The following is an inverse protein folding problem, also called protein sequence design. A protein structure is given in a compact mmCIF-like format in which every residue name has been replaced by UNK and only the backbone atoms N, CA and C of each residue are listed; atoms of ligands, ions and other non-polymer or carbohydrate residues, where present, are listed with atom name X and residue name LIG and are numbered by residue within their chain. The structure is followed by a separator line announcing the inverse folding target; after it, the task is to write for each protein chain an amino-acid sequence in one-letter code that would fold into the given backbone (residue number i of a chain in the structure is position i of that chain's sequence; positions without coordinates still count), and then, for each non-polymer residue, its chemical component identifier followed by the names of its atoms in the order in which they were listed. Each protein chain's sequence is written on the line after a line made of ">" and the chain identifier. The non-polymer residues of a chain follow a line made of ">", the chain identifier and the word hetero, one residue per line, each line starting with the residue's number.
data_IF_965984784973
#
_entry.id   IF_965984784973
#
_cell.length_a   1.000
_cell.length_b   1.000
_cell.length_c   1.000
_cell.angle_alpha   90.00
_cell.angle_beta   90.00
_cell.angle_gamma   90.00
#
_symmetry.space_group_name_H-M   'P 1'
#
loop_
_entity.id
_entity.type
_entity.pdbx_description
1 polymer ?
#
# COMPACT_ATOMS: atom_id res chain seq x y z
N UNK A 1 28.77 15.55 6.17
CA UNK A 1 27.82 15.74 5.00
C UNK A 1 26.35 15.67 5.39
N UNK A 2 25.36 16.71 5.20
CA UNK A 2 24.05 16.46 5.89
C UNK A 2 23.61 16.25 4.93
N UNK A 3 22.15 15.39 5.35
CA UNK A 3 21.43 14.65 4.86
C UNK A 3 20.87 15.37 3.72
N UNK A 4 21.45 15.23 2.54
CA UNK A 4 20.66 16.18 0.86
C UNK A 4 19.25 15.70 1.13
N UNK A 5 19.27 14.19 1.46
CA UNK A 5 17.64 13.47 1.18
C UNK A 5 16.63 13.99 1.96
N UNK A 6 17.20 14.21 3.21
CA UNK A 6 16.58 14.78 4.95
C UNK A 6 16.07 16.20 4.20
N UNK A 7 17.25 16.96 3.81
CA UNK A 7 16.32 18.54 3.51
C UNK A 7 15.32 18.63 2.16
N UNK A 8 16.14 17.60 1.10
CA UNK A 8 15.00 17.90 0.03
C UNK A 8 13.31 17.71 0.50
N UNK A 9 13.71 16.52 1.31
CA UNK A 9 12.53 15.59 1.83
C UNK A 9 11.49 17.03 2.79
N UNK A 10 12.00 17.52 3.77
CA UNK A 10 11.48 18.78 4.42
C UNK A 10 11.16 19.56 4.10
N UNK A 11 12.00 19.92 2.89
CA UNK A 11 11.45 21.30 1.81
C UNK A 11 10.44 20.93 0.55
N UNK A 12 10.36 19.94 0.20
CA UNK A 12 8.78 19.22 -0.39
C UNK A 12 8.12 18.95 0.71
N UNK A 13 7.79 19.08 1.92
CA UNK A 13 6.69 18.72 2.99
C UNK A 13 6.01 19.91 3.36
N UNK A 14 7.36 20.93 3.53
CA UNK A 14 6.72 22.40 3.91
C UNK A 14 6.27 23.15 2.78
N UNK A 15 6.46 23.13 1.48
CA UNK A 15 5.64 23.29 0.38
C UNK A 15 4.21 22.34 -0.16
N UNK A 16 4.05 21.10 0.25
CA UNK A 16 3.37 20.38 0.25
C UNK A 16 2.03 20.79 1.57
N UNK A 17 2.59 21.15 2.92
CA UNK A 17 1.13 21.76 3.65
C UNK A 17 1.03 23.29 3.23
N UNK A 18 1.24 24.07 2.99
CA UNK A 18 1.09 25.43 2.37
C UNK A 18 0.58 25.34 0.81
N UNK A 19 0.73 23.76 0.21
CA UNK A 19 -0.37 23.88 -1.28
C UNK A 19 -1.26 23.51 -0.83
N UNK A 20 -1.71 22.18 0.20
CA UNK A 20 -3.12 21.85 0.98
C UNK A 20 -3.68 22.92 1.35
N UNK A 21 -3.21 23.89 2.14
CA UNK A 21 -3.88 25.11 3.23
C UNK A 21 -4.66 25.68 2.02
N UNK A 22 -3.78 26.25 0.90
CA UNK A 22 -4.07 27.76 0.04
C UNK A 22 -5.42 26.46 -1.03
N UNK A 23 -5.16 25.72 -0.76
CA UNK A 23 -6.14 24.92 -2.19
C UNK A 23 -7.74 24.68 -0.83
N UNK A 24 -7.29 24.23 0.40
CA UNK A 24 -8.46 23.70 1.05
C UNK A 24 -9.38 25.17 1.48
N UNK A 25 -8.40 26.43 1.49
CA UNK A 25 -9.23 27.69 2.09
C UNK A 25 -9.77 28.49 0.62
N UNK A 26 -9.46 28.17 -0.65
CA UNK A 26 -10.13 28.42 -1.67
C UNK A 26 -11.68 27.76 -2.18
N UNK A 27 -11.34 26.80 -1.77
CA UNK A 27 -12.79 25.80 -1.74
C UNK A 27 -13.50 25.46 -0.73
N UNK A 28 -12.84 26.14 0.22
CA UNK A 28 -13.79 26.46 1.52
C UNK A 28 -14.85 27.71 1.82
N UNK A 29 -14.28 28.58 1.11
CA UNK A 29 -14.54 29.78 0.83
C UNK A 29 -15.68 29.74 -0.06
N UNK A 30 -15.95 29.22 -1.29
CA UNK A 30 -16.71 29.38 -1.76
C UNK A 30 -18.30 27.88 -1.50
N UNK A 31 -17.75 27.02 -0.90
CA UNK A 31 -18.59 25.53 -0.57
C UNK A 31 -19.01 26.05 1.07
N UNK A 32 -18.44 27.10 1.85
CA UNK A 32 -18.92 27.32 3.49
C UNK A 32 -20.10 27.69 3.23
N UNK A 33 -20.50 28.92 2.42
CA UNK A 33 -21.85 29.71 2.72
C UNK A 33 -22.89 28.79 1.99
N UNK A 34 -22.88 27.91 1.67
CA UNK A 34 -23.66 26.84 0.42
C UNK A 34 -24.44 25.81 1.64
N UNK A 35 -22.90 25.31 2.41
CA UNK A 35 -23.51 24.50 3.83
C UNK A 35 -23.98 25.18 4.79
N UNK A 36 -23.44 26.24 5.37
CA UNK A 36 -24.07 26.89 6.00
C UNK A 36 -25.79 26.82 6.19
N UNK A 37 -26.06 27.49 4.37
CA UNK A 37 -27.19 27.79 4.02
C UNK A 37 -28.24 26.17 4.43
N UNK A 38 -27.28 25.19 3.85
CA UNK A 38 -28.10 23.52 4.17
C UNK A 38 -28.06 23.27 5.75
N UNK A 39 -27.51 23.62 6.79
CA UNK A 39 -27.41 23.36 7.39
C UNK A 39 -28.34 23.95 8.34
N UNK A 40 -28.82 25.27 7.91
CA UNK A 40 -29.60 26.30 8.36
C UNK A 40 -30.92 25.37 8.32
N UNK A 41 -31.13 25.72 6.79
CA UNK A 41 -32.75 24.54 6.37
C UNK A 41 -32.63 23.35 6.94
N UNK A 42 -31.98 22.44 7.17
CA UNK A 42 -31.95 21.34 8.07
C UNK A 42 -32.08 21.29 9.06
N UNK A 43 -31.81 22.49 10.05
CA UNK A 43 -31.95 22.60 11.63
C UNK A 43 -33.24 23.04 11.68
N UNK A 44 -33.65 23.90 10.75
CA UNK A 44 -35.38 24.30 10.64
C UNK A 44 -36.13 23.31 10.61
N UNK A 45 -36.13 22.50 9.43
CA UNK A 45 -37.16 21.55 8.77
C UNK A 45 -37.26 20.66 9.78
N UNK A 46 -36.15 20.16 10.74
CA UNK A 46 -36.14 19.09 11.85
C UNK A 46 -36.89 19.67 12.75
N UNK A 47 -36.79 20.83 13.36
CA UNK A 47 -37.30 21.74 14.64
C UNK A 47 -38.51 22.05 13.80
N UNK A 48 -39.17 22.55 12.83
CA UNK A 48 -40.54 22.40 12.27
C UNK A 48 -41.26 20.53 12.49
N UNK A 49 -40.62 19.73 12.58
CA UNK A 49 -41.05 18.56 12.55
C UNK A 49 -41.24 17.85 13.84
N UNK A 50 -40.19 18.38 14.81
CA UNK A 50 -40.43 18.13 16.69
C UNK A 50 -41.66 19.28 17.13
N UNK A 51 -41.71 20.25 16.77
CA UNK A 51 -42.84 20.96 16.67
C UNK A 51 -44.29 20.64 16.32
N UNK A 52 -44.42 20.15 15.15
CA UNK A 52 -45.72 19.46 14.98
C UNK A 52 -45.65 18.13 15.53
N UNK A 53 -45.74 17.61 16.08
CA UNK A 53 -45.11 16.39 16.77
C UNK A 53 -45.66 15.07 15.58
N UNK A 54 -45.84 15.40 14.51
CA UNK A 54 -45.78 14.37 13.59
C UNK A 54 -44.18 13.68 13.84
N UNK A 55 -43.64 13.51 14.11
CA UNK A 55 -41.97 13.37 13.83
C UNK A 55 -42.17 11.73 14.59
N UNK A 56 -42.33 10.10 13.79
CA UNK A 56 -42.27 9.28 14.37
C UNK A 56 -40.99 8.70 14.80
N UNK A 57 -39.86 9.56 14.54
CA UNK A 57 -38.49 9.71 14.56
C UNK A 57 -38.11 9.91 16.30
N UNK A 58 -37.11 9.41 16.87
CA UNK A 58 -36.60 9.84 18.15
C UNK A 58 -36.00 11.15 18.22
N UNK A 59 -36.22 11.55 19.27
CA UNK A 59 -35.71 13.12 19.33
C UNK A 59 -33.90 12.59 19.27
N UNK A 60 -33.51 12.04 19.90
CA UNK A 60 -32.36 11.47 19.76
C UNK A 60 -31.29 11.51 18.16
N UNK A 61 -31.98 10.95 17.75
CA UNK A 61 -32.11 10.77 16.64
C UNK A 61 -31.81 11.68 15.35
N UNK A 62 -32.72 13.18 16.31
CA UNK A 62 -32.37 14.12 15.05
C UNK A 62 -31.60 14.80 15.59
N UNK A 63 -31.14 14.94 17.03
CA UNK A 63 -30.00 15.39 17.43
C UNK A 63 -28.81 14.74 17.02
N UNK A 64 -28.69 13.78 16.87
CA UNK A 64 -27.26 13.13 16.17
C UNK A 64 -27.31 13.41 14.79
N UNK A 65 -28.40 13.76 13.81
CA UNK A 65 -28.63 13.92 12.30
C UNK A 65 -27.86 15.66 12.57
N UNK A 66 -28.65 16.18 13.46
CA UNK A 66 -27.91 17.73 13.74
C UNK A 66 -26.40 17.92 13.68
N UNK A 67 -26.03 17.16 15.06
CA UNK A 67 -24.81 17.26 15.39
C UNK A 67 -23.77 16.48 14.32
N UNK A 68 -23.99 15.60 13.85
CA UNK A 68 -23.37 15.03 12.45
C UNK A 68 -23.09 16.24 11.39
N UNK A 69 -24.10 16.85 11.06
CA UNK A 69 -23.93 18.12 10.05
C UNK A 69 -23.10 19.28 10.75
N UNK A 70 -23.08 19.62 11.82
CA UNK A 70 -22.64 20.83 12.51
C UNK A 70 -20.85 19.89 12.52
N UNK A 71 -20.64 18.96 12.23
CA UNK A 71 -19.60 18.40 12.66
C UNK A 71 -18.78 18.83 11.21
N UNK A 72 -19.64 18.39 10.35
CA UNK A 72 -19.21 18.45 8.30
C UNK A 72 -18.88 19.84 8.68
N UNK A 73 -19.63 21.09 8.79
CA UNK A 73 -19.68 22.19 8.71
C UNK A 73 -18.11 22.90 9.60
N UNK A 74 -17.83 22.00 10.89
CA UNK A 74 -16.52 22.90 11.75
C UNK A 74 -15.48 22.30 10.52
N UNK A 75 -15.94 20.99 10.27
CA UNK A 75 -14.57 20.57 9.37
C UNK A 75 -14.16 21.21 8.32
N UNK A 76 -15.45 21.70 7.64
CA UNK A 76 -15.00 22.22 6.41
C UNK A 76 -14.42 24.33 6.46
N UNK A 77 -15.32 24.46 7.39
CA UNK A 77 -15.25 26.13 7.93
C UNK A 77 -14.12 26.12 7.88
N UNK A 78 -12.95 26.19 8.56
CA UNK A 78 -11.81 26.50 8.32
C UNK A 78 -10.28 25.29 8.43
N UNK A 79 -9.32 26.28 7.90
CA UNK A 79 -8.37 25.09 7.67
C UNK A 79 -7.69 24.65 8.78
N UNK A 80 -7.68 25.55 10.33
CA UNK A 80 -7.17 25.31 11.28
C UNK A 80 -7.83 24.19 12.09
N UNK A 81 -9.22 24.09 11.70
CA UNK A 81 -10.36 22.95 12.23
C UNK A 81 -9.83 21.53 11.94
N UNK A 82 -9.41 21.32 10.13
CA UNK A 82 -8.95 20.29 9.27
C UNK A 82 -8.24 20.28 9.73
N UNK A 83 -7.01 21.10 10.06
CA UNK A 83 -5.59 20.91 10.30
C UNK A 83 -5.60 19.72 12.23
N UNK A 84 -6.34 20.20 12.53
CA UNK A 84 -5.96 19.56 14.03
C UNK A 84 -6.88 18.24 14.64
N UNK A 85 -7.83 18.43 13.32
CA UNK A 85 -8.73 16.96 13.25
C UNK A 85 -8.43 16.10 12.52
N UNK A 86 -7.61 16.19 11.65
CA UNK A 86 -8.06 15.50 10.36
C UNK A 86 -6.25 15.49 9.48
N UNK A 87 -6.19 16.93 9.10
CA UNK A 87 -4.73 16.68 8.46
C UNK A 87 -3.56 16.11 9.46
N UNK A 88 -3.25 16.76 10.65
CA UNK A 88 -2.29 16.39 11.66
C UNK A 88 -1.98 14.95 12.16
N UNK A 89 -3.41 14.31 12.19
CA UNK A 89 -3.82 13.14 12.36
C UNK A 89 -3.31 12.32 11.40
N UNK A 90 -3.75 12.36 10.03
CA UNK A 90 -3.48 11.68 8.94
C UNK A 90 -1.65 11.55 8.48
N UNK A 91 -1.59 12.67 8.32
CA UNK A 91 0.29 12.80 8.11
C UNK A 91 1.09 12.36 9.31
N UNK A 92 0.87 13.20 10.25
CA UNK A 92 2.36 12.75 11.29
C UNK A 92 2.00 10.97 12.24
N UNK A 93 0.56 10.93 12.22
CA UNK A 93 0.67 9.66 12.56
C UNK A 93 1.44 8.51 12.56
N UNK A 94 1.16 7.88 11.08
CA UNK A 94 1.33 6.84 9.94
C UNK A 94 3.37 6.57 10.25
N UNK A 95 3.21 8.07 10.02
CA UNK A 95 4.78 8.80 9.69
C UNK A 95 5.60 8.11 11.30
N UNK A 96 4.60 8.82 11.93
CA UNK A 96 5.45 8.45 13.32
C UNK A 96 5.51 6.90 13.75
N UNK A 97 4.56 6.26 13.60
CA UNK A 97 4.53 4.93 13.67
C UNK A 97 5.27 3.99 12.90
N UNK A 98 5.57 4.59 11.35
CA UNK A 98 7.01 4.09 11.03
C UNK A 98 8.38 4.24 11.38
N UNK A 99 8.73 5.51 11.71
CA UNK A 99 9.63 5.83 12.12
C UNK A 99 10.14 5.12 13.88
N UNK A 100 9.17 5.21 14.41
CA UNK A 100 9.14 3.79 15.92
C UNK A 100 9.50 2.72 16.04
N UNK A 101 8.96 2.16 14.56
CA UNK A 101 9.36 0.77 14.01
C UNK A 101 10.74 0.98 13.36
N UNK A 102 11.30 1.53 12.66
CA UNK A 102 12.58 1.64 12.26
C UNK A 102 13.75 2.02 13.43
N UNK A 103 13.22 2.97 14.16
CA UNK A 103 14.18 2.87 16.01
C UNK A 103 14.15 1.88 16.59
N UNK A 104 13.16 0.87 16.61
CA UNK A 104 12.89 -0.45 17.33
C UNK A 104 14.01 -1.35 16.31
N UNK A 105 14.59 -1.55 14.82
CA UNK A 105 15.42 -2.31 14.22
C UNK A 105 16.68 -2.22 14.70
N UNK A 106 16.53 -2.04 15.82
CA UNK A 106 18.38 -1.86 16.11
C UNK A 106 19.53 -1.33 15.05
N UNK A 107 19.01 -1.03 13.89
CA UNK A 107 19.97 0.23 12.55
C UNK A 107 20.44 1.27 13.31
N UNK A 108 20.46 1.74 14.75
CA UNK A 108 20.81 2.72 15.11
C UNK A 108 20.06 4.26 14.21
N UNK A 109 19.23 3.53 12.98
CA UNK A 109 18.79 4.89 12.04
C UNK A 109 16.96 5.28 12.94
N UNK A 110 17.26 6.86 13.38
CA UNK A 110 15.97 7.29 13.69
C UNK A 110 14.64 7.42 12.79
N UNK A 111 15.48 8.60 11.51
CA UNK A 111 14.80 8.70 10.32
C UNK A 111 15.14 8.27 9.24
N UNK A 112 13.72 7.92 8.40
CA UNK A 112 14.04 7.26 6.83
C UNK A 112 15.03 7.46 5.93
N UNK A 113 14.80 8.77 6.08
CA UNK A 113 16.08 9.63 4.95
C UNK A 113 17.53 9.25 5.59
N UNK A 114 17.69 8.89 6.81
CA UNK A 114 18.94 8.94 7.11
C UNK A 114 19.52 7.24 6.99
N UNK A 115 18.40 6.33 6.74
CA UNK A 115 18.41 5.01 6.28
C UNK A 115 18.55 5.13 5.11
N UNK A 116 17.70 6.08 4.01
CA UNK A 116 17.87 6.17 2.41
C UNK A 116 19.21 6.07 2.53
N UNK A 117 19.78 7.36 3.36
CA UNK A 117 21.06 7.70 2.90
C UNK A 117 22.39 6.69 3.41
N UNK A 118 21.88 6.41 4.41
CA UNK A 118 22.99 5.03 5.08
C UNK A 118 22.86 4.25 3.83
N UNK A 119 21.74 3.61 3.14
CA UNK A 119 22.12 2.65 2.24
C UNK A 119 22.73 3.38 0.98
N UNK A 120 22.35 4.42 0.68
CA UNK A 120 23.33 5.14 -0.49
C UNK A 120 25.00 4.98 -0.22
N UNK A 121 25.73 5.52 1.42
CA UNK A 121 26.56 6.08 2.09
C UNK A 121 27.40 4.38 1.97
N UNK A 122 26.50 3.30 2.12
CA UNK A 122 27.01 1.83 2.15
C UNK A 122 27.32 1.49 0.56
N UNK A 123 26.33 1.88 -0.16
CA UNK A 123 26.61 0.68 -1.36
C UNK A 123 28.00 1.67 -1.62
N UNK A 124 28.16 3.45 -2.03
CA UNK A 124 29.52 4.18 -2.33
C UNK A 124 30.88 3.81 -1.74
N UNK A 125 30.70 3.19 -0.55
CA UNK A 125 31.95 2.75 0.06
C UNK A 125 32.45 1.35 -0.40
N UNK A 126 31.42 0.94 -0.73
CA UNK A 126 31.17 -0.54 -1.56
C UNK A 126 32.28 -0.63 -3.12
N UNK A 127 31.79 0.76 -3.54
CA UNK A 127 31.95 1.02 -4.72
C UNK A 127 33.27 1.34 -4.57
N UNK A 128 34.02 2.18 -3.41
CA UNK A 128 34.99 2.69 -3.70
C UNK A 128 36.09 1.69 -3.11
N UNK A 129 35.80 1.02 -2.57
CA UNK A 129 36.87 -0.75 -1.77
C UNK A 129 37.01 -1.07 -3.65
N UNK A 130 36.38 -1.29 -4.39
CA UNK A 130 36.70 -1.90 -5.57
C UNK A 130 37.35 -1.01 -6.50
N UNK A 131 36.90 0.48 -6.55
CA UNK A 131 37.68 0.98 -7.24
C UNK A 131 39.45 1.07 -6.84
N UNK A 132 40.05 1.13 -5.57
CA UNK A 132 40.86 1.26 -5.02
C UNK A 132 41.82 -0.63 -5.18
N UNK A 133 41.01 -1.74 -5.58
CA UNK A 133 41.62 -2.89 -5.71
C UNK A 133 41.50 -2.58 -7.51
N UNK A 134 40.68 -2.21 -7.83
CA UNK A 134 40.96 -1.76 -9.83
C UNK A 134 42.80 -1.15 -9.61
N UNK A 135 43.45 -1.67 -10.27
CA UNK A 135 44.80 -1.74 -10.62
C UNK A 135 44.74 -0.84 -12.11
N UNK A 136 45.72 -0.07 -12.20
CA UNK A 136 45.74 0.47 -13.54
C UNK A 136 45.66 -0.21 -14.68
N UNK A 137 45.43 -1.72 -14.87
CA UNK A 137 45.59 -2.59 -15.74
C UNK A 137 43.63 -3.39 -15.73
N UNK A 138 43.80 -3.18 -14.77
CA UNK A 138 42.21 -4.03 -14.28
C UNK A 138 41.00 -3.37 -14.41
N UNK A 139 40.14 -3.24 -15.30
CA UNK A 139 39.25 -2.66 -15.87
C UNK A 139 37.82 -3.22 -15.11
N UNK A 140 37.94 -4.75 -15.04
CA UNK A 140 36.58 -5.65 -14.17
C UNK A 140 35.88 -5.12 -12.79
N UNK A 141 36.96 -4.76 -11.75
CA UNK A 141 36.85 -4.16 -10.58
C UNK A 141 36.04 -2.82 -10.56
N UNK A 142 36.86 -1.96 -11.11
CA UNK A 142 35.97 -0.79 -11.55
C UNK A 142 34.08 -0.80 -11.79
N UNK A 143 34.14 -1.61 -13.07
CA UNK A 143 33.11 -2.09 -13.97
C UNK A 143 32.04 -2.74 -12.57
N UNK A 144 32.44 -3.43 -11.73
CA UNK A 144 31.59 -4.22 -10.55
C UNK A 144 31.00 -2.45 -10.02
N UNK A 145 32.06 -2.32 -9.65
CA UNK A 145 31.80 -0.80 -8.59
C UNK A 145 30.62 0.18 -8.94
N UNK A 146 30.76 0.18 -10.19
CA UNK A 146 29.46 0.97 -11.02
C UNK A 146 28.30 0.35 -11.23
N UNK A 147 28.35 -0.79 -11.47
CA UNK A 147 27.04 -1.65 -11.48
C UNK A 147 26.64 -2.04 -9.70
N UNK A 148 27.41 -1.94 -8.88
CA UNK A 148 26.75 -1.66 -7.40
C UNK A 148 26.10 -0.15 -6.82
N UNK A 149 26.71 0.87 -7.70
CA UNK A 149 25.84 2.05 -7.39
C UNK A 149 24.90 2.20 -7.89
N UNK A 150 24.82 1.61 -9.67
CA UNK A 150 23.53 1.68 -10.20
C UNK A 150 22.29 1.00 -9.59
N UNK A 151 22.25 -0.35 -8.87
CA UNK A 151 21.55 -1.10 -8.48
C UNK A 151 21.12 -0.49 -6.91
N UNK A 152 22.02 0.09 -6.00
CA UNK A 152 21.63 0.71 -4.84
C UNK A 152 20.78 1.93 -5.64
N UNK A 153 21.84 2.67 -6.45
CA UNK A 153 20.99 4.15 -6.75
C UNK A 153 19.35 3.86 -7.08
N UNK A 154 18.81 2.75 -7.78
CA UNK A 154 18.10 2.23 -8.62
C UNK A 154 16.76 1.49 -7.21
N UNK A 155 17.46 1.26 -6.47
CA UNK A 155 16.62 0.93 -4.98
C UNK A 155 16.42 2.44 -4.11
N UNK A 156 17.13 3.21 -3.91
CA UNK A 156 16.98 4.84 -3.23
C UNK A 156 16.03 5.25 -3.84
N UNK A 157 16.43 5.78 -5.47
CA UNK A 157 15.57 6.61 -6.30
C UNK A 157 13.85 5.90 -6.56
N UNK A 158 13.60 4.04 -6.23
CA UNK A 158 12.52 3.88 -6.01
C UNK A 158 11.99 4.24 -4.99
N UNK A 159 12.53 3.94 -3.68
CA UNK A 159 12.16 4.42 -2.51
C UNK A 159 11.64 5.79 -2.01
N UNK A 160 12.17 6.46 -2.66
CA UNK A 160 12.24 8.17 -2.77
C UNK A 160 10.82 8.68 -3.40
N UNK A 161 10.98 8.17 -5.20
CA UNK A 161 10.00 8.39 -5.69
C UNK A 161 8.60 7.84 -5.15
N UNK A 162 8.21 6.21 -4.80
CA UNK A 162 7.03 6.12 -3.92
C UNK A 162 7.03 7.07 -2.44
N UNK A 163 8.27 7.57 -1.93
CA UNK A 163 7.72 8.53 -0.82
C UNK A 163 6.86 9.90 -1.21
N UNK A 164 7.51 10.61 -2.12
CA UNK A 164 7.16 11.75 -2.72
C UNK A 164 5.80 11.21 -3.57
N UNK A 165 5.77 10.34 -4.11
CA UNK A 165 4.18 10.46 -4.89
C UNK A 165 3.33 10.24 -3.56
N UNK A 166 3.72 9.20 -2.33
CA UNK A 166 2.07 9.29 -1.58
C UNK A 166 2.19 10.11 -1.01
N UNK A 167 3.23 11.36 -0.39
CA UNK A 167 2.82 12.49 0.06
C UNK A 167 2.25 13.61 -1.14
N UNK A 168 2.71 13.78 -1.76
CA UNK A 168 2.17 14.52 -3.13
C UNK A 168 0.57 14.42 -3.15
N UNK A 169 0.57 13.23 -3.33
CA UNK A 169 -1.07 12.91 -3.95
C UNK A 169 -2.20 13.04 -2.71
N UNK A 170 -1.34 12.70 -1.00
CA UNK A 170 -2.09 12.80 0.09
C UNK A 170 -1.88 14.37 0.04
N UNK A 171 -1.21 15.34 -0.28
CA UNK A 171 -1.34 16.81 0.08
C UNK A 171 -2.69 17.38 -0.91
N UNK A 172 -2.61 16.78 -2.48
CA UNK A 172 -3.82 16.72 -3.16
C UNK A 172 -5.01 16.62 -2.35
N UNK A 173 -5.20 15.08 -2.17
CA UNK A 173 -6.72 15.08 -1.37
C UNK A 173 -6.96 15.41 -0.60
N UNK A 174 -5.97 16.02 0.39
CA UNK A 174 -6.48 17.04 1.35
C UNK A 174 -6.11 17.99 1.55
N UNK A 175 -6.03 18.52 0.57
CA UNK A 175 -6.79 20.36 0.07
C UNK A 175 -7.83 20.39 -1.06
N UNK A 176 -8.24 19.12 -1.72
CA UNK A 176 -9.63 19.13 -2.37
C UNK A 176 -11.07 18.61 -0.86
N UNK A 177 -10.24 18.46 0.32
CA UNK A 177 -11.11 17.81 1.10
C UNK A 177 -12.65 18.63 1.56
N UNK A 178 -12.65 19.73 1.45
CA UNK A 178 -13.97 20.67 1.28
C UNK A 178 -15.08 19.93 0.29
N UNK A 179 -14.60 19.70 -0.91
CA UNK A 179 -15.43 19.14 -1.75
C UNK A 179 -15.99 17.71 -1.08
N UNK A 180 -15.46 17.14 -1.09
CA UNK A 180 -16.01 15.42 -0.51
C UNK A 180 -16.00 15.19 0.90
N UNK A 181 -16.16 16.10 1.71
CA UNK A 181 -16.38 16.42 3.24
C UNK A 181 -17.45 17.00 3.19
N UNK A 182 -17.99 17.97 2.02
CA UNK A 182 -19.20 18.87 1.85
C UNK A 182 -20.47 17.48 1.05
N UNK A 183 -19.82 16.59 0.40
CA UNK A 183 -20.46 15.66 -0.12
C UNK A 183 -21.10 14.04 1.05
N UNK A 184 -20.18 14.49 2.15
CA UNK A 184 -20.57 13.69 3.08
C UNK A 184 -22.46 13.89 3.94
N UNK A 185 -22.63 15.12 3.76
CA UNK A 185 -24.12 15.87 3.93
C UNK A 185 -25.43 14.93 3.68
N UNK A 186 -25.08 15.03 2.28
CA UNK A 186 -25.84 13.93 1.56
C UNK A 186 -26.05 12.49 1.12
N UNK A 187 -26.59 11.68 1.98
CA UNK A 187 -26.69 10.37 1.88
C UNK A 187 -26.28 9.58 0.39
N UNK A 188 -26.63 10.53 -0.97
CA UNK A 188 -26.42 10.15 -2.40
C UNK A 188 -25.00 10.02 -1.92
N UNK A 189 -24.40 11.40 -2.48
CA UNK A 189 -22.90 11.40 -2.56
C UNK A 189 -21.89 11.23 -1.34
N UNK A 190 -22.29 10.82 -0.38
CA UNK A 190 -21.56 10.26 0.77
C UNK A 190 -20.40 9.19 0.05
N UNK A 191 -20.85 8.34 -1.00
CA UNK A 191 -20.00 6.88 -1.43
C UNK A 191 -18.66 7.90 -1.93
N UNK A 192 -18.88 9.20 -2.40
CA UNK A 192 -17.34 9.97 -2.77
C UNK A 192 -16.65 10.17 -2.12
N UNK A 193 -17.45 10.84 -0.62
CA UNK A 193 -16.85 11.01 0.63
C UNK A 193 -16.08 10.13 1.42
N UNK A 194 -16.62 8.63 1.63
CA UNK A 194 -16.13 7.07 1.89
C UNK A 194 -14.42 6.94 0.92
N UNK A 195 -15.17 7.24 -0.70
CA UNK A 195 -13.90 6.74 -1.25
C UNK A 195 -12.55 7.80 -1.20
N UNK A 196 -12.96 9.21 -1.12
CA UNK A 196 -11.72 9.94 -0.73
C UNK A 196 -11.44 9.74 0.45
N UNK A 197 -11.87 9.19 1.72
CA UNK A 197 -11.77 8.90 2.73
C UNK A 197 -10.58 8.12 3.26
N UNK A 198 -10.61 6.92 2.47
CA UNK A 198 -10.28 5.61 2.04
C UNK A 198 -8.90 5.93 1.45
N UNK A 199 -9.47 6.42 0.13
CA UNK A 199 -7.60 7.11 -0.83
C UNK A 199 -7.30 8.09 0.18
N UNK A 200 -7.42 8.66 1.07
CA UNK A 200 -6.19 9.10 1.85
C UNK A 200 -5.38 8.59 3.21
N UNK A 201 -6.69 7.51 3.77
CA UNK A 201 -5.84 6.78 4.42
C UNK A 201 -4.85 5.83 3.60
N UNK A 202 -5.03 5.14 2.38
CA UNK A 202 -4.28 4.59 1.55
C UNK A 202 -2.78 5.23 1.47
N UNK A 203 -2.66 6.38 1.07
CA UNK A 203 -1.81 7.19 0.73
C UNK A 203 -0.70 7.78 1.97
N UNK A 204 -1.60 8.08 2.71
CA UNK A 204 -0.85 8.43 4.58
C UNK A 204 -0.36 6.74 5.00
N UNK A 205 -0.85 5.53 4.76
CA UNK A 205 -0.51 4.05 5.09
C UNK A 205 1.35 4.17 4.39
N UNK A 206 0.96 4.19 3.27
CA UNK A 206 2.00 4.18 1.94
C UNK A 206 3.58 4.41 2.43
N UNK A 207 3.93 5.71 2.89
CA UNK A 207 4.99 5.93 3.69
C UNK A 207 5.70 5.00 4.99
N UNK A 208 4.51 4.85 5.75
CA UNK A 208 4.72 3.59 6.72
C UNK A 208 5.26 2.60 6.59
N UNK A 209 4.94 1.32 5.43
CA UNK A 209 5.43 0.43 4.60
C UNK A 209 6.50 0.77 4.09
N UNK A 210 7.13 1.75 3.49
CA UNK A 210 8.62 1.92 3.09
C UNK A 210 9.15 2.45 3.66
N UNK A 211 9.45 2.83 5.11
CA UNK A 211 9.81 2.69 6.55
C UNK A 211 10.54 1.36 6.95
N UNK A 212 9.61 0.63 7.15
CA UNK A 212 9.49 -0.72 7.64
C UNK A 212 10.11 -1.57 6.60
N UNK A 213 9.86 -1.96 5.00
CA UNK A 213 11.03 -2.29 4.32
C UNK A 213 12.16 -1.75 4.01
N UNK A 214 12.34 -0.41 4.19
CA UNK A 214 13.24 0.32 4.15
C UNK A 214 14.56 -0.71 5.55
N UNK A 215 13.70 -0.12 6.56
CA UNK A 215 14.64 -0.87 7.67
C UNK A 215 15.01 -2.28 7.97
N UNK A 216 14.21 -2.85 7.02
CA UNK A 216 14.53 -4.30 6.92
C UNK A 216 15.59 -4.65 6.09
N UNK A 217 15.38 -4.53 5.31
CA UNK A 217 16.70 -3.87 4.07
C UNK A 217 18.12 -3.62 4.73
N UNK A 218 18.41 -2.55 5.54
CA UNK A 218 19.41 -1.87 5.98
C UNK A 218 20.06 -3.54 7.29
N UNK A 219 19.09 -3.63 7.73
CA UNK A 219 19.34 -5.01 8.68
C UNK A 219 19.84 -6.16 7.97
N UNK A 220 19.75 -6.50 7.00
CA UNK A 220 19.63 -7.87 5.93
C UNK A 220 21.10 -7.09 5.19
N UNK A 221 21.31 -6.16 5.13
CA UNK A 221 22.46 -5.23 4.73
C UNK A 221 23.50 -5.44 5.14
N UNK A 222 23.63 -5.09 6.85
CA UNK A 222 24.67 -5.03 7.63
C UNK A 222 25.67 -6.87 7.53
N UNK A 223 25.09 -7.38 7.76
CA UNK A 223 26.04 -8.84 7.73
C UNK A 223 26.88 -9.04 6.22
N UNK A 224 26.50 -8.99 5.27
CA UNK A 224 27.30 -8.50 3.92
C UNK A 224 28.05 -7.51 4.09
N UNK A 225 27.75 -6.59 4.49
CA UNK A 225 28.88 -5.39 4.88
C UNK A 225 29.90 -5.28 5.69
N UNK A 226 29.54 -6.49 6.94
CA UNK A 226 30.81 -6.79 7.53
C UNK A 226 32.19 -7.78 7.22
N UNK A 227 31.43 -8.71 6.33
CA UNK A 227 32.15 -9.53 5.27
C UNK A 227 32.94 -8.98 4.61
N UNK A 228 32.78 -7.58 4.01
CA UNK A 228 33.29 -7.04 2.92
C UNK A 228 34.34 -5.70 3.70
N UNK A 229 33.74 -5.44 4.97
CA UNK A 229 34.99 -4.85 5.94
C UNK A 229 35.97 -5.42 6.52
N UNK A 230 35.77 -6.77 7.52
CA UNK A 230 36.99 -8.02 7.15
C UNK A 230 37.86 -8.09 5.74
N UNK A 231 37.17 -8.33 4.85
CA UNK A 231 38.49 -8.50 3.49
C UNK A 231 39.43 -7.68 3.27
N UNK A 232 39.06 -6.64 3.42
CA UNK A 232 40.26 -5.42 3.17
C UNK A 232 41.87 -6.35 3.55
N UNK A 233 41.64 -6.89 4.45
CA UNK A 233 43.18 -7.67 5.06
C UNK A 233 44.06 -8.37 3.56
N UNK A 234 43.45 -9.35 2.68
CA UNK A 234 44.40 -10.51 2.31
C UNK A 234 43.36 -11.63 1.49
N UNK A 235 42.22 -11.39 0.54
CA UNK A 235 41.51 -12.49 0.06
C UNK A 235 40.64 -11.99 -1.04
N UNK A 236 40.82 -12.48 -2.27
CA UNK A 236 40.29 -12.65 -3.46
C UNK A 236 39.17 -11.67 -2.96
N UNK A 237 38.26 -10.75 -3.08
CA UNK A 237 36.92 -10.33 -3.43
C UNK A 237 35.97 -11.28 -4.30
N UNK A 238 35.57 -12.29 -3.76
CA UNK A 238 34.44 -12.66 -4.13
C UNK A 238 33.55 -12.54 -4.98
N UNK A 239 33.24 -13.07 -6.02
CA UNK A 239 31.90 -12.21 -7.11
C UNK A 239 30.35 -12.46 -6.79
N UNK A 240 30.25 -13.90 -5.76
CA UNK A 240 29.72 -14.25 -4.96
C UNK A 240 28.70 -13.27 -3.69
N UNK A 241 29.79 -12.87 -2.81
CA UNK A 241 29.28 -11.97 -1.84
C UNK A 241 28.40 -10.72 -2.07
N UNK A 242 29.12 -9.99 -3.45
CA UNK A 242 27.89 -9.06 -4.21
C UNK A 242 27.04 -9.61 -4.82
N UNK A 243 26.85 -10.50 -5.23
CA UNK A 243 26.05 -11.03 -6.17
C UNK A 243 24.48 -11.18 -4.79
N UNK A 244 24.93 -11.29 -3.30
CA UNK A 244 23.91 -10.80 -2.77
C UNK A 244 23.23 -9.92 -1.79
N UNK A 245 24.28 -8.68 -2.31
CA UNK A 245 23.99 -7.64 -2.02
C UNK A 245 23.18 -7.42 -3.19
N UNK A 246 23.51 -7.25 -4.89
CA UNK A 246 22.91 -6.67 -5.53
C UNK A 246 21.37 -7.63 -5.54
N UNK A 247 21.52 -8.71 -5.07
CA UNK A 247 20.26 -9.58 -5.08
C UNK A 247 19.11 -8.89 -4.00
N UNK A 248 19.85 -8.32 -3.11
CA UNK A 248 18.94 -7.85 -1.86
C UNK A 248 18.19 -6.39 -2.08
N UNK A 249 18.88 -5.54 -3.20
CA UNK A 249 18.68 -4.40 -3.48
C UNK A 249 17.32 -4.68 -4.57
N UNK A 250 17.34 -5.67 -5.35
CA UNK A 250 16.10 -6.27 -6.68
C UNK A 250 15.38 -6.64 -5.84
N UNK A 251 15.18 -7.59 -5.01
CA UNK A 251 14.22 -7.66 -3.55
C UNK A 251 13.53 -6.95 -3.07
N UNK A 252 14.66 -6.13 -2.60
CA UNK A 252 14.04 -4.86 -1.98
C UNK A 252 13.44 -4.39 -2.88
N UNK A 253 14.08 -3.77 -4.29
CA UNK A 253 12.83 -2.99 -5.14
C UNK A 253 11.70 -3.45 -5.57
N UNK A 254 11.63 -4.93 -5.62
CA UNK A 254 10.54 -5.32 -6.10
C UNK A 254 9.44 -5.40 -4.83
N UNK A 255 9.79 -5.38 -3.35
CA UNK A 255 8.78 -5.34 -2.57
C UNK A 255 8.60 -3.53 -2.41
N UNK A 256 9.26 -2.87 -2.69
CA UNK A 256 8.93 -1.45 -2.39
C UNK A 256 7.52 -0.99 -3.58
N UNK A 257 7.94 -1.92 -4.87
CA UNK A 257 6.73 -1.63 -5.97
C UNK A 257 5.75 -2.09 -5.89
N UNK A 258 5.18 -3.24 -4.96
CA UNK A 258 4.47 -4.04 -4.22
C UNK A 258 3.47 -3.25 -2.85
N UNK A 259 4.50 -2.10 -2.72
CA UNK A 259 3.91 -1.33 -1.60
C UNK A 259 2.41 -1.32 -1.49
N UNK A 260 2.03 -0.49 -2.61
CA UNK A 260 0.31 -0.26 -2.83
C UNK A 260 -0.33 -1.43 -2.70
N UNK A 261 -0.24 -2.38 -3.35
CA UNK A 261 -1.00 -3.26 -2.77
C UNK A 261 -1.24 -3.86 -1.14
N UNK A 262 0.03 -3.78 -0.67
CA UNK A 262 -0.53 -3.92 0.90
C UNK A 262 -0.78 -2.87 1.12
N UNK A 263 -1.26 -1.87 1.31
CA UNK A 263 -1.49 -0.74 1.77
C UNK A 263 -3.26 -0.71 1.33
N UNK A 264 -3.46 -0.87 0.04
CA UNK A 264 -4.79 -1.45 -0.44
C UNK A 264 -5.19 -2.41 0.40
N UNK A 265 -4.15 -3.72 0.87
CA UNK A 265 -4.98 -4.17 1.02
C UNK A 265 -5.67 -4.88 2.61
N UNK A 266 -5.00 -3.07 3.23
CA UNK A 266 -5.14 -3.14 4.69
C UNK A 266 -6.70 -1.81 4.67
N UNK A 267 -6.04 -1.43 3.85
CA UNK A 267 -7.23 0.41 3.57
C UNK A 267 -8.73 -0.57 2.50
N UNK A 268 -8.58 -1.24 1.65
CA UNK A 268 -9.49 -1.73 0.68
C UNK A 268 -10.55 -2.79 1.91
N UNK A 269 -10.28 -3.02 2.79
CA UNK A 269 -11.02 -4.05 3.78
C UNK A 269 -12.21 -2.62 4.84
N UNK A 270 -11.87 -1.32 4.66
CA UNK A 270 -12.22 -0.58 5.70
C UNK A 270 -13.78 0.07 4.43
N UNK A 271 -13.76 -0.53 3.06
CA UNK A 271 -15.24 -0.30 2.36
C UNK A 271 -16.10 -1.50 2.98
N UNK A 272 -16.48 -1.37 3.99
CA UNK A 272 -18.02 -1.75 4.54
C UNK A 272 -18.74 -0.84 4.04
N UNK A 273 -19.93 -1.63 2.93
CA UNK A 273 -20.42 -0.52 2.03
C UNK A 273 -21.77 -0.38 3.16
N UNK A 274 -21.97 1.12 3.38
CA UNK A 274 -22.94 1.66 4.35
C UNK A 274 -24.24 1.77 3.20
N UNK A 275 -25.21 0.62 3.68
CA UNK A 275 -26.36 0.61 3.08
C UNK A 275 -26.63 -0.52 2.48
N UNK A 276 -27.75 -1.19 2.67
CA UNK A 276 -28.47 -2.53 2.43
C UNK A 276 -28.17 -3.04 1.14
N UNK A 277 -28.22 -1.99 0.03
CA UNK A 277 -27.88 -2.49 -0.93
C UNK A 277 -26.44 -2.57 -1.38
N UNK A 278 -25.42 -2.04 -1.08
CA UNK A 278 -23.67 -1.80 -0.96
C UNK A 278 -23.15 -2.90 -0.17
N UNK A 279 -23.94 -3.50 0.40
CA UNK A 279 -23.64 -5.10 1.09
C UNK A 279 -23.99 -6.01 0.34
N UNK A 280 -24.73 -5.88 -0.39
CA UNK A 280 -25.34 -7.10 -1.30
C UNK A 280 -24.20 -7.05 -2.65
N UNK A 281 -23.58 -5.59 -2.94
CA UNK A 281 -22.53 -5.28 -4.26
C UNK A 281 -21.22 -5.57 -3.55
N UNK A 282 -20.59 -5.43 -2.45
CA UNK A 282 -19.46 -5.90 -1.45
C UNK A 282 -19.76 -7.30 -2.01
N UNK A 283 -20.74 -7.82 -0.96
CA UNK A 283 -20.71 -9.35 -0.39
C UNK A 283 -20.71 -10.23 -2.05
N UNK A 284 -21.14 -9.31 -3.01
CA UNK A 284 -21.31 -10.32 -4.47
C UNK A 284 -19.49 -10.13 -5.25
N UNK A 285 -18.80 -8.83 -5.13
CA UNK A 285 -17.66 -8.97 -5.28
C UNK A 285 -16.49 -10.36 -4.13
N UNK A 286 -17.01 -10.18 -3.29
CA UNK A 286 -15.80 -10.72 -1.82
C UNK A 286 -16.64 -12.50 -2.58
N UNK A 287 -18.17 -12.59 -2.98
CA UNK A 287 -18.75 -14.18 -3.48
C UNK A 287 -17.87 -14.48 -4.71
N UNK A 288 -17.65 -13.57 -5.45
CA UNK A 288 -17.19 -13.85 -6.73
C UNK A 288 -15.83 -14.13 -6.97
N UNK A 289 -14.60 -13.80 -6.01
CA UNK A 289 -13.08 -14.25 -5.60
C UNK A 289 -13.53 -15.36 -4.73
N UNK A 290 -14.57 -15.61 -4.29
CA UNK A 290 -14.53 -17.13 -3.33
C UNK A 290 -15.25 -18.02 -4.43
N UNK A 291 -15.63 -17.70 -5.19
CA UNK A 291 -16.50 -18.49 -6.09
C UNK A 291 -15.82 -18.79 -7.52
N UNK A 292 -14.46 -18.04 -7.71
CA UNK A 292 -13.97 -18.33 -9.01
C UNK A 292 -13.14 -19.91 -8.36
N UNK A 293 -12.45 -18.96 -7.04
CA UNK A 293 -11.55 -19.83 -6.23
C UNK A 293 -11.92 -21.47 -6.09
N UNK A 294 -13.43 -21.03 -5.57
CA UNK A 294 -14.03 -22.88 -5.35
C UNK A 294 -14.50 -23.63 -7.38
N UNK A 295 -15.15 -22.81 -7.89
CA UNK A 295 -14.95 -23.27 -9.71
C UNK A 295 -13.68 -23.88 -9.69
N UNK A 296 -12.51 -23.31 -9.99
CA UNK A 296 -10.95 -23.85 -9.68
C UNK A 296 -10.86 -24.90 -9.84
N UNK A 297 -11.49 -25.39 -8.13
CA UNK A 297 -11.56 -26.31 -7.09
C UNK A 297 -12.19 -27.48 -7.72
N UNK A 298 -13.39 -27.17 -8.00
CA UNK A 298 -14.50 -27.93 -8.77
C UNK A 298 -14.50 -28.84 -10.42
N UNK A 299 -14.13 -28.06 -11.19
CA UNK A 299 -12.89 -27.85 -12.15
C UNK A 299 -11.94 -29.07 -12.33
N UNK A 300 -10.95 -28.69 -11.68
CA UNK A 300 -9.59 -29.45 -11.09
C UNK A 300 -10.09 -31.09 -10.70
N UNK A 301 -11.01 -31.24 -9.47
CA UNK A 301 -11.43 -32.64 -8.81
C UNK A 301 -12.05 -33.13 -10.31
N UNK A 302 -13.26 -32.36 -11.43
CA UNK A 302 -13.84 -33.62 -12.11
C UNK A 302 -12.91 -33.45 -13.44
N UNK A 303 -11.54 -33.10 -13.06
CA UNK A 303 -10.45 -32.80 -14.25
C UNK A 303 -9.80 -34.70 -13.84
N UNK A 304 -9.10 -34.90 -12.16
CA UNK A 304 -8.90 -35.61 -11.44
C UNK A 304 -9.55 -37.21 -11.66
N UNK A 305 -10.95 -36.87 -11.68
CA UNK A 305 -11.77 -37.68 -11.18
C UNK A 305 -11.85 -38.96 -12.64
N UNK A 306 -11.68 -37.89 -13.93
CA UNK A 306 -11.81 -38.46 -14.71
C UNK A 306 -10.91 -39.22 -15.46
N UNK A 307 -9.72 -38.54 -14.66
CA UNK A 307 -8.13 -39.12 -15.43
C UNK A 307 -8.08 -40.68 -14.33
N UNK A 308 -8.72 -40.32 -13.16
CA UNK A 308 -8.49 -41.80 -12.10
C UNK A 308 -10.14 -42.78 -12.47
N UNK A 309 -11.20 -42.42 -12.82
CA UNK A 309 -11.77 -43.33 -13.74
C UNK A 309 -11.04 -43.79 -14.97
N UNK A 310 -10.07 -43.12 -15.31
CA UNK A 310 -10.05 -44.00 -17.09
C UNK A 310 -8.48 -44.96 -16.37
N UNK A 311 -7.65 -44.24 -15.31
CA UNK A 311 -7.10 -45.32 -14.53
C UNK A 311 -7.30 -46.80 -13.89
N UNK A 312 -8.56 -46.46 -13.14
CA UNK A 312 -9.45 -47.93 -12.99
C UNK A 312 -10.27 -48.75 -13.55
N UNK A 313 -10.42 -48.19 -15.65
CA UNK A 313 -11.52 -49.18 -16.23
C UNK A 313 -10.81 -50.52 -15.93
N UNK A 314 -11.52 -51.66 -15.80
CA UNK A 314 -11.13 -52.79 -15.35
C UNK A 314 -10.58 -53.52 -17.04
N UNK A 315 -9.35 -54.09 -16.39
CA UNK A 315 -9.00 -55.27 -17.30
C UNK A 315 -9.39 -56.30 -18.09
N UNK A 316 -11.01 -55.87 -17.69
CA UNK A 316 -11.91 -57.51 -17.68
C UNK A 316 -12.90 -57.58 -19.36
N UNK A 317 -12.35 -56.84 -20.07
CA UNK A 317 -12.76 -56.49 -21.74
C UNK A 317 -11.53 -57.34 -22.18
N UNK A 318 -10.03 -57.48 -21.98
CA UNK A 318 -9.16 -57.85 -22.88
C UNK A 318 -9.47 -59.44 -22.74
N UNK A 319 -9.37 -59.81 -21.23
CA UNK A 319 -9.62 -61.36 -20.98
C UNK A 319 -10.39 -62.01 -21.06
N UNK A 320 -12.11 -60.88 -21.41
CA UNK A 320 -12.97 -61.71 -21.80
C UNK A 320 -13.17 -61.88 -23.74
N UNK A 321 -12.51 -61.06 -23.94
CA UNK A 321 -12.55 -61.11 -25.31
C UNK A 321 -11.18 -61.96 -25.85
N UNK A 322 -10.24 -62.85 -25.34
CA UNK A 322 -9.05 -63.34 -25.54
C UNK A 322 -9.82 -64.84 -25.51
N UNK A 323 -10.73 -65.02 -23.99
CA UNK A 323 -11.75 -65.97 -24.01
C UNK A 323 -12.49 -66.92 -25.10
N UNK A 324 -13.56 -65.20 -25.98
CA UNK A 324 -13.52 -65.78 -26.99
C UNK A 324 -13.14 -66.47 -28.42
N UNK A 325 -11.78 -65.28 -28.44
CA UNK A 325 -10.95 -66.22 -29.37
C UNK A 325 -10.65 -67.68 -29.47
N UNK A 326 -9.96 -67.83 -28.00
CA UNK A 326 -9.82 -69.17 -27.77
C UNK A 326 -10.57 -70.28 -27.53
N UNK A 327 -12.17 -69.82 -27.50
CA UNK A 327 -13.08 -70.71 -27.55
C UNK A 327 -13.31 -70.72 -29.50
N UNK A 328 -13.02 -69.73 -29.96
CA UNK A 328 -14.15 -69.80 -31.41
C UNK A 328 -12.82 -70.89 -32.11
N UNK A 329 -11.64 -70.67 -31.59
CA UNK A 329 -10.52 -71.52 -32.33
C UNK A 329 -10.25 -73.00 -31.59
N UNK A 330 -11.09 -73.33 -30.88
CA UNK A 330 -10.46 -74.73 -29.85
C UNK A 330 -11.41 -75.74 -30.41
N UNK A 331 -11.82 -75.82 -31.82
CA UNK A 331 -12.68 -77.04 -31.87
C UNK A 331 -12.37 -77.31 -33.33
N UNK A 332 -11.68 -78.69 -33.25
CA UNK A 332 -10.67 -79.30 -34.08
C UNK A 332 -12.10 -80.03 -34.83
N UNK A 333 -11.65 -80.52 -36.46
CA UNK A 333 -11.95 -81.13 -37.58
C UNK A 333 -11.36 -82.17 -37.49
#
# INVERSE_FOLDING_TARGET
>A
MEDFIGELLQRIDASGENFSQRAFEALSNDIEPLLRLLFTLAVLFYGVQLFLGTSRISVAEIIGRIARLFVILVLVSTWANFNALFYDWLTKVPEAAGRAILAASATGVTEPTNGLSQIWKTANLAAAAFSEQAGYLSVLPALIGMIIMVFAGLFVAIALGILVLAKVVLWVLLGTAPIFVACMFFNVTRTYALGWLNQSLLYAIIPLFVYVIAAFLIAAMEPELTKIDQVSGNRELKLSDFAAFIMLCLAGSFVLIQVQSFAQGIVGGLATPVGARSRQIAGRGIFQSRGAVGRSAEQTQAAVHRVQARLRAPQSSAGSAMQRTIAANGTPR
#
